data_IF_941194274586
#
_entry.id   IF_941194274586
#
_cell.length_a   1.000
_cell.length_b   1.000
_cell.length_c   1.000
_cell.angle_alpha   90.00
_cell.angle_beta   90.00
_cell.angle_gamma   90.00
#
_symmetry.space_group_name_H-M   'P 1'
#
loop_
_entity.id
_entity.type
_entity.pdbx_description
1 polymer ?
#
# COMPACT_ATOMS: atom_id res chain seq x y z
N UNK A 1 -1.57 -3.86 -18.72
CA UNK A 1 0.02 -2.96 -17.57
C UNK A 1 -0.54 -1.59 -18.26
N UNK A 2 -0.90 -0.56 -18.11
CA UNK A 2 -1.09 1.07 -18.28
C UNK A 2 0.23 1.94 -17.65
N UNK A 3 1.25 2.18 -18.31
CA UNK A 3 2.39 3.20 -17.53
C UNK A 3 1.53 4.34 -17.72
N UNK A 4 2.40 4.82 -16.51
CA UNK A 4 2.10 6.63 -16.38
C UNK A 4 2.90 7.24 -17.16
N UNK A 5 2.64 7.54 -18.10
CA UNK A 5 3.36 8.50 -19.20
C UNK A 5 3.78 9.69 -18.41
N UNK A 6 2.58 10.20 -17.91
CA UNK A 6 3.01 11.59 -17.13
C UNK A 6 4.42 11.50 -16.40
N UNK A 7 4.20 10.63 -15.72
CA UNK A 7 5.66 10.31 -14.78
C UNK A 7 6.56 10.02 -15.49
N UNK A 8 6.89 9.14 -16.50
CA UNK A 8 7.64 8.90 -16.93
C UNK A 8 8.79 10.00 -18.15
N UNK A 9 7.51 11.15 -18.45
CA UNK A 9 8.05 12.60 -19.06
C UNK A 9 8.71 13.26 -17.75
N UNK A 10 7.98 13.04 -16.91
CA UNK A 10 8.85 14.35 -15.81
C UNK A 10 9.74 13.62 -15.22
N UNK A 11 10.07 12.43 -14.98
CA UNK A 11 11.33 12.22 -14.79
C UNK A 11 12.69 12.18 -15.99
N UNK A 12 12.06 11.58 -16.82
CA UNK A 12 13.10 12.35 -18.21
C UNK A 12 12.90 13.54 -18.95
N UNK A 13 12.58 14.37 -18.06
CA UNK A 13 12.70 16.12 -18.14
C UNK A 13 13.18 16.32 -16.60
N UNK A 14 13.60 16.01 -16.24
CA UNK A 14 14.31 16.15 -14.84
C UNK A 14 15.48 15.64 -14.91
N UNK A 15 15.94 14.54 -15.29
CA UNK A 15 17.20 13.67 -15.42
C UNK A 15 17.89 14.49 -16.73
N UNK A 16 17.03 15.24 -17.45
CA UNK A 16 17.25 15.88 -18.61
C UNK A 16 18.27 16.90 -18.35
N UNK A 17 17.10 18.10 -17.29
CA UNK A 17 18.11 19.29 -16.22
C UNK A 17 19.40 18.79 -16.03
N UNK A 18 18.87 18.05 -15.17
CA UNK A 18 19.67 17.75 -14.12
C UNK A 18 21.24 17.61 -15.19
N UNK A 19 21.59 16.87 -16.43
CA UNK A 19 22.49 16.55 -16.88
C UNK A 19 23.17 17.55 -17.64
N UNK A 20 21.95 18.19 -18.63
CA UNK A 20 22.07 19.76 -19.35
C UNK A 20 23.12 20.61 -18.41
N UNK A 21 23.07 21.03 -17.42
CA UNK A 21 23.36 21.25 -16.23
C UNK A 21 24.93 20.91 -15.88
N UNK A 22 25.05 19.47 -15.17
CA UNK A 22 26.34 19.02 -14.66
C UNK A 22 26.95 18.63 -15.73
N UNK A 23 26.95 18.77 -16.82
CA UNK A 23 27.90 17.96 -18.19
C UNK A 23 28.01 19.85 -18.70
N UNK A 24 27.35 20.66 -18.56
CA UNK A 24 27.20 22.00 -19.65
C UNK A 24 27.36 21.84 -20.86
N UNK A 25 26.21 20.55 -21.17
CA UNK A 25 26.24 20.28 -22.63
C UNK A 25 25.50 21.80 -23.60
N UNK A 26 25.76 22.09 -24.66
CA UNK A 26 25.17 22.85 -25.70
C UNK A 26 23.49 22.94 -25.90
N UNK A 27 22.86 23.81 -25.86
CA UNK A 27 21.31 23.78 -26.06
C UNK A 27 20.96 23.26 -27.13
N UNK A 28 21.55 22.94 -28.39
CA UNK A 28 21.55 22.20 -29.36
C UNK A 28 21.56 20.70 -29.16
N UNK A 29 22.00 20.33 -28.09
CA UNK A 29 22.48 18.99 -27.37
C UNK A 29 20.96 18.31 -26.73
N UNK A 30 20.00 19.43 -26.35
CA UNK A 30 18.91 19.24 -25.41
C UNK A 30 18.05 17.97 -26.31
N UNK A 31 17.94 17.68 -27.38
CA UNK A 31 17.11 16.81 -27.86
C UNK A 31 17.43 15.69 -28.11
N UNK A 32 18.92 15.22 -28.25
CA UNK A 32 19.48 13.94 -27.66
C UNK A 32 19.38 13.69 -26.35
N UNK A 33 20.04 14.70 -25.52
CA UNK A 33 20.16 14.28 -24.09
C UNK A 33 18.33 13.95 -23.57
N UNK A 34 17.78 14.53 -24.27
CA UNK A 34 16.24 14.44 -23.48
C UNK A 34 15.61 12.96 -24.44
N UNK A 35 15.71 12.88 -25.75
CA UNK A 35 16.07 11.21 -25.82
C UNK A 35 16.53 10.25 -25.12
N UNK A 36 17.90 10.22 -24.64
CA UNK A 36 18.39 9.57 -24.17
C UNK A 36 17.79 8.88 -22.86
N UNK A 37 17.42 10.22 -22.12
CA UNK A 37 17.18 10.50 -20.87
C UNK A 37 15.34 9.39 -20.91
N UNK A 38 14.63 9.73 -21.62
CA UNK A 38 13.42 9.17 -21.96
C UNK A 38 13.36 7.92 -22.37
N UNK A 39 14.43 7.68 -23.29
CA UNK A 39 14.40 5.67 -23.22
C UNK A 39 15.12 4.83 -21.85
N UNK A 40 15.83 6.26 -21.24
CA UNK A 40 16.59 5.11 -19.99
C UNK A 40 14.99 5.34 -19.15
N UNK A 41 14.22 6.40 -19.06
CA UNK A 41 13.24 6.50 -17.98
C UNK A 41 11.80 5.39 -18.51
N UNK A 42 12.09 5.26 -19.74
CA UNK A 42 11.18 4.19 -20.28
C UNK A 42 11.51 2.66 -19.96
N UNK A 43 12.65 2.14 -19.93
CA UNK A 43 13.16 1.20 -19.49
C UNK A 43 13.24 0.85 -18.10
N UNK A 44 13.80 1.77 -17.21
CA UNK A 44 13.14 1.95 -15.65
C UNK A 44 12.17 1.33 -15.67
N UNK A 45 10.89 2.12 -16.11
CA UNK A 45 9.05 1.97 -15.99
C UNK A 45 8.84 0.75 -16.48
N UNK A 46 9.62 0.04 -17.19
CA UNK A 46 9.02 -1.37 -17.83
C UNK A 46 9.55 -2.29 -17.00
N UNK A 47 11.26 -2.07 -16.36
CA UNK A 47 11.61 -2.99 -15.43
C UNK A 47 11.06 -2.41 -14.23
N UNK A 48 10.83 -1.98 -13.54
CA UNK A 48 9.93 -1.65 -12.31
C UNK A 48 8.69 -2.38 -12.54
N UNK A 49 7.82 -2.37 -13.26
CA UNK A 49 6.60 -3.33 -14.07
C UNK A 49 7.44 -4.54 -13.84
N UNK A 50 7.60 -4.73 -14.40
CA UNK A 50 8.30 -6.41 -14.19
C UNK A 50 8.98 -6.97 -13.40
N UNK A 51 9.05 -5.85 -12.43
CA UNK A 51 9.37 -6.78 -10.90
C UNK A 51 8.23 -6.75 -10.16
N UNK A 52 7.20 -5.43 -10.03
CA UNK A 52 6.02 -5.51 -9.76
C UNK A 52 5.01 -6.33 -9.81
N UNK A 53 4.71 -6.94 -11.09
CA UNK A 53 4.19 -8.24 -11.38
C UNK A 53 4.90 -9.47 -11.22
N UNK A 54 5.91 -9.52 -10.49
CA UNK A 54 6.54 -10.71 -9.91
C UNK A 54 5.73 -11.22 -8.38
N UNK A 55 5.27 -12.51 -8.09
CA UNK A 55 5.04 -12.91 -6.84
C UNK A 55 5.84 -12.76 -5.90
N UNK A 56 5.89 -13.03 -4.81
CA UNK A 56 6.57 -12.78 -3.32
C UNK A 56 7.51 -14.09 -3.38
N UNK A 57 6.93 -15.22 -3.84
CA UNK A 57 8.29 -16.63 -3.69
C UNK A 57 8.88 -16.28 -4.75
N UNK A 58 8.63 -16.27 -6.07
CA UNK A 58 9.77 -16.18 -6.85
C UNK A 58 10.80 -15.34 -6.92
N UNK A 59 10.54 -14.11 -6.03
CA UNK A 59 11.93 -13.11 -5.52
C UNK A 59 12.19 -13.26 -4.59
N UNK A 60 11.61 -14.46 -3.40
CA UNK A 60 12.60 -15.22 -2.32
C UNK A 60 13.34 -16.12 -2.39
N UNK A 61 12.79 -16.53 -3.96
CA UNK A 61 13.54 -18.40 -4.81
C UNK A 61 15.39 -17.01 -5.44
N UNK A 62 14.74 -15.85 -6.09
CA UNK A 62 15.95 -15.59 -6.46
C UNK A 62 16.76 -14.88 -5.29
N UNK A 63 16.29 -14.49 -4.36
CA UNK A 63 17.30 -14.09 -3.01
C UNK A 63 18.43 -15.30 -2.68
N UNK A 64 17.55 -16.10 -2.76
CA UNK A 64 18.15 -17.38 -1.80
C UNK A 64 19.01 -18.06 -2.71
N UNK A 65 19.13 -17.56 -3.93
CA UNK A 65 19.73 -18.49 -5.40
C UNK A 65 20.78 -17.44 -5.57
N UNK A 66 20.91 -16.29 -4.84
CA UNK A 66 22.32 -15.06 -4.52
C UNK A 66 22.83 -15.27 -3.25
N UNK A 67 21.61 -15.77 -2.44
CA UNK A 67 22.81 -15.81 -1.04
C UNK A 67 23.45 -17.26 -0.86
N UNK A 68 23.14 -17.85 -1.69
CA UNK A 68 23.89 -19.53 -2.40
C UNK A 68 25.04 -19.20 -2.81
N UNK A 69 25.44 -18.07 -3.45
CA UNK A 69 26.52 -18.01 -3.94
C UNK A 69 27.92 -17.92 -3.25
N UNK A 70 28.84 -18.53 -3.37
CA UNK A 70 30.09 -17.81 -2.40
C UNK A 70 30.48 -16.37 -2.86
N UNK A 71 30.52 -15.80 -4.00
CA UNK A 71 30.74 -14.24 -4.59
C UNK A 71 29.56 -13.10 -5.53
N UNK A 72 28.63 -12.39 -4.67
CA UNK A 72 27.90 -11.82 -5.44
C UNK A 72 28.40 -10.22 -6.11
N UNK A 73 29.89 -9.80 -5.41
CA UNK A 73 30.40 -8.55 -6.13
C UNK A 73 29.23 -7.22 -6.02
N UNK A 74 29.45 -6.20 -6.43
CA UNK A 74 28.95 -5.15 -6.78
C UNK A 74 27.15 -5.00 -6.84
N UNK A 75 27.16 -5.86 -8.41
CA UNK A 75 25.80 -6.18 -8.82
C UNK A 75 24.94 -7.04 -8.04
N UNK A 76 25.54 -7.97 -7.57
CA UNK A 76 24.91 -9.43 -6.73
C UNK A 76 24.30 -8.12 -5.62
N UNK A 77 25.48 -7.36 -4.80
CA UNK A 77 24.96 -7.02 -3.51
C UNK A 77 23.33 -5.51 -3.42
N UNK A 78 23.80 -5.10 -5.06
CA UNK A 78 22.80 -3.97 -5.81
C UNK A 78 21.19 -4.82 -5.63
N UNK A 79 21.33 -6.18 -6.33
CA UNK A 79 20.60 -6.71 -7.30
C UNK A 79 19.34 -7.20 -5.93
N UNK A 80 20.36 -7.74 -4.68
CA UNK A 80 19.14 -8.18 -2.99
C UNK A 80 18.91 -7.07 -2.61
N UNK A 81 19.57 -5.98 -3.10
CA UNK A 81 18.92 -4.85 -2.68
C UNK A 81 17.43 -4.76 -2.85
N UNK A 82 17.99 -5.03 -4.29
CA UNK A 82 16.31 -4.10 -5.02
C UNK A 82 15.37 -5.57 -4.94
N UNK A 83 15.74 -6.65 -5.21
CA UNK A 83 14.93 -8.09 -4.42
C UNK A 83 14.17 -7.65 -3.23
N UNK A 84 14.83 -7.55 -2.06
CA UNK A 84 14.23 -7.43 -0.45
C UNK A 84 13.63 -5.94 -0.67
N UNK A 85 13.26 -4.92 -1.51
CA UNK A 85 12.17 -3.82 -1.76
C UNK A 85 11.32 -4.25 -2.57
N UNK A 86 11.43 -4.88 -3.36
CA UNK A 86 10.45 -5.45 -3.90
C UNK A 86 9.71 -6.49 -3.30
N UNK A 87 10.02 -7.28 -2.60
CA UNK A 87 9.47 -8.17 -1.84
C UNK A 87 7.97 -7.41 -0.80
N UNK A 88 9.07 -6.30 0.06
CA UNK A 88 8.49 -5.64 1.10
C UNK A 88 7.31 -4.69 0.06
N UNK A 89 7.72 -4.25 -1.04
CA UNK A 89 6.23 -3.78 -1.84
C UNK A 89 5.43 -4.50 -1.99
N UNK A 90 5.91 -5.78 -2.06
CA UNK A 90 4.91 -6.80 -2.65
C UNK A 90 3.94 -7.53 -1.52
N UNK A 91 4.37 -7.46 -0.51
CA UNK A 91 3.60 -8.16 1.30
C UNK A 91 3.01 -6.38 1.14
N UNK A 92 3.39 -5.19 0.98
CA UNK A 92 2.26 -4.38 1.65
C UNK A 92 1.17 -3.73 0.59
N UNK A 93 1.61 -4.19 -0.79
CA UNK A 93 0.47 -4.37 -1.39
C UNK A 93 -0.45 -5.79 -1.53
N UNK A 94 -0.29 -6.83 -1.07
CA UNK A 94 -0.69 -7.98 -0.89
C UNK A 94 -1.15 -7.67 0.49
N UNK A 95 -0.93 -7.08 1.85
CA UNK A 95 -1.86 -6.35 2.53
C UNK A 95 -2.73 -5.35 2.77
N UNK A 96 -2.27 -4.69 1.48
CA UNK A 96 -3.82 -3.54 1.65
C UNK A 96 -4.85 -4.19 1.18
N UNK A 97 -4.47 -5.24 -0.35
CA UNK A 97 -5.86 -5.89 -0.82
C UNK A 97 -7.03 -6.46 -0.30
N UNK A 98 -5.75 -7.55 1.61
CA UNK A 98 -6.48 -7.71 2.27
C UNK A 98 -7.35 -6.92 2.94
N UNK A 99 -7.00 -5.88 3.56
CA UNK A 99 -7.43 -4.95 4.11
C UNK A 99 -8.84 -4.43 3.23
N UNK A 100 -9.19 -4.32 2.19
CA UNK A 100 -9.78 -3.87 1.44
C UNK A 100 -10.76 -4.93 1.23
N UNK A 101 -10.34 -5.96 1.20
CA UNK A 101 -11.39 -7.29 1.08
C UNK A 101 -11.88 -7.19 2.88
N UNK A 102 -11.11 -6.95 3.65
CA UNK A 102 -11.81 -7.00 5.25
C UNK A 102 -12.95 -5.84 5.48
N UNK A 103 -12.68 -4.53 4.71
CA UNK A 103 -13.65 -3.37 4.97
C UNK A 103 -14.98 -3.09 4.24
N UNK A 104 -14.81 -4.24 3.16
CA UNK A 104 -15.73 -4.40 1.94
C UNK A 104 -16.54 -5.75 3.04
N UNK A 105 -16.02 -6.97 3.59
CA UNK A 105 -17.02 -7.75 4.11
C UNK A 105 -17.98 -7.15 5.40
N UNK A 106 -16.87 -6.41 6.34
CA UNK A 106 -17.40 -5.10 7.48
C UNK A 106 -18.72 -4.40 7.05
N UNK A 107 -18.59 -3.74 5.93
CA UNK A 107 -19.66 -3.09 5.07
C UNK A 107 -20.99 -3.83 4.49
N UNK A 108 -20.22 -5.13 4.14
CA UNK A 108 -21.71 -5.67 3.56
C UNK A 108 -22.80 -5.71 4.84
N UNK A 109 -22.58 -6.23 5.90
CA UNK A 109 -23.82 -6.29 6.74
C UNK A 109 -24.58 -5.20 7.30
N UNK A 110 -24.17 -4.19 6.21
CA UNK A 110 -25.12 -2.75 6.33
C UNK A 110 -25.53 -2.13 7.42
N UNK A 111 -26.97 -2.25 7.51
CA UNK A 111 -27.52 -1.81 8.67
C UNK A 111 -27.80 -3.43 9.72
N UNK A 112 -27.29 -4.59 9.50
CA UNK A 112 -27.17 -5.57 10.36
C UNK A 112 -26.12 -5.56 11.33
N UNK A 113 -26.02 -6.40 11.85
CA UNK A 113 -24.17 -6.79 12.71
C UNK A 113 -23.67 -7.90 11.92
N UNK A 114 -22.38 -7.32 12.66
CA UNK A 114 -21.30 -8.30 11.89
C UNK A 114 -20.63 -8.34 13.43
N UNK A 115 -19.88 -9.12 13.15
CA UNK A 115 -18.53 -10.04 14.79
C UNK A 115 -17.34 -9.73 14.14
N UNK A 116 -16.66 -9.32 14.67
CA UNK A 116 -15.01 -9.13 14.17
C UNK A 116 -14.09 -9.19 15.53
N UNK A 117 -13.57 -10.35 15.38
CA UNK A 117 -12.09 -10.96 16.17
C UNK A 117 -11.13 -9.98 15.89
N UNK A 118 -10.27 -9.71 17.04
CA UNK A 118 -9.11 -9.22 16.57
C UNK A 118 -7.70 -9.01 17.51
N UNK A 119 -6.78 -8.78 17.34
CA UNK A 119 -5.17 -8.60 18.31
C UNK A 119 -5.28 -7.67 18.89
N UNK A 120 -5.43 -7.28 20.26
CA UNK A 120 -5.12 -5.63 20.75
C UNK A 120 -3.82 -6.01 20.85
N UNK A 121 -3.33 -4.81 20.85
CA UNK A 121 -1.42 -4.06 21.49
C UNK A 121 -1.15 -4.71 22.56
N UNK A 122 -1.96 -5.45 23.53
CA UNK A 122 -1.54 -6.22 24.53
C UNK A 122 -1.52 -7.89 24.28
N UNK A 123 -1.72 -8.20 23.30
CA UNK A 123 -1.48 -9.36 22.53
C UNK A 123 -2.80 -10.41 22.69
N UNK A 124 -3.45 -9.66 23.56
CA UNK A 124 -5.15 -10.35 23.85
C UNK A 124 -6.26 -10.14 22.68
N UNK A 125 -6.84 -11.20 21.98
CA UNK A 125 -7.75 -11.19 21.65
C UNK A 125 -9.35 -10.29 21.81
N UNK A 126 -10.08 -9.86 21.14
CA UNK A 126 -11.44 -9.24 21.66
C UNK A 126 -12.07 -9.49 19.96
N UNK A 127 -13.25 -9.85 20.61
CA UNK A 127 -14.27 -10.25 20.10
C UNK A 127 -15.52 -8.61 19.99
N UNK A 128 -15.67 -8.05 18.60
CA UNK A 128 -16.85 -6.76 18.64
C UNK A 128 -17.64 -6.92 17.85
N UNK A 129 -18.78 -6.56 18.44
CA UNK A 129 -20.11 -6.88 17.52
C UNK A 129 -20.32 -5.44 16.89
N UNK A 130 -20.26 -5.22 16.04
CA UNK A 130 -20.01 -3.42 15.11
C UNK A 130 -21.67 -4.03 14.44
N UNK A 131 -21.95 -2.95 13.73
CA UNK A 131 -23.04 -2.30 13.29
C UNK A 131 -22.84 -0.86 12.05
N UNK A 132 -22.34 -1.41 10.92
CA UNK A 132 -21.69 -0.57 10.29
C UNK A 132 -22.18 0.69 9.63
N UNK A 133 -23.45 0.89 9.43
CA UNK A 133 -24.11 1.81 9.32
C UNK A 133 -24.81 2.82 9.77
N UNK A 134 -24.70 2.54 11.21
CA UNK A 134 -24.97 3.46 12.58
C UNK A 134 -23.63 4.59 12.31
N UNK A 135 -22.67 4.17 12.34
CA UNK A 135 -21.65 5.23 12.67
C UNK A 135 -21.44 6.36 12.02
N UNK A 136 -22.32 6.68 10.02
CA UNK A 136 -22.80 7.65 9.79
C UNK A 136 -23.27 8.64 10.40
N UNK A 137 -24.43 8.72 11.75
CA UNK A 137 -25.52 8.79 12.20
C UNK A 137 -24.61 9.68 13.55
N UNK A 138 -23.47 9.32 14.04
CA UNK A 138 -22.61 9.59 15.00
C UNK A 138 -21.70 10.53 15.12
N UNK A 139 -20.97 10.85 13.40
CA UNK A 139 -20.24 11.46 12.98
C UNK A 139 -20.88 12.44 11.97
N UNK A 140 -20.48 13.64 12.39
CA UNK A 140 -20.18 15.10 11.79
C UNK A 140 -20.15 15.19 10.19
N UNK A 141 -19.25 14.39 9.63
CA UNK A 141 -19.04 14.44 8.19
C UNK A 141 -18.56 15.72 7.54
N UNK A 142 -19.48 15.66 6.52
CA UNK A 142 -18.94 16.94 5.41
C UNK A 142 -19.33 18.51 6.98
N UNK A 143 -20.54 18.33 7.18
CA UNK A 143 -20.95 19.30 8.24
C UNK A 143 -20.07 19.43 9.81
N UNK A 144 -18.25 19.11 9.66
CA UNK A 144 -17.06 18.82 10.43
C UNK A 144 -16.37 20.72 9.97
N UNK A 145 -16.26 20.88 11.17
CA UNK A 145 -14.95 22.14 10.91
C UNK A 145 -13.93 21.72 10.00
N UNK A 146 -12.94 22.52 8.91
CA UNK A 146 -12.03 21.88 8.30
C UNK A 146 -10.59 21.41 8.83
N UNK A 147 -10.64 22.02 9.91
CA UNK A 147 -9.73 21.12 11.02
C UNK A 147 -9.97 20.07 11.26
N UNK A 148 -11.45 19.23 11.93
CA UNK A 148 -11.63 18.16 11.58
C UNK A 148 -11.49 17.56 10.66
N UNK A 149 -11.99 17.54 9.75
CA UNK A 149 -12.31 17.20 8.04
C UNK A 149 -10.19 16.97 7.67
N UNK A 150 -9.24 17.85 8.28
CA UNK A 150 -7.88 17.65 8.15
C UNK A 150 -7.57 16.81 8.83
N UNK A 151 -7.97 16.51 10.30
CA UNK A 151 -7.53 15.72 10.65
C UNK A 151 -7.80 14.42 10.52
N UNK A 152 -8.80 13.97 10.01
CA UNK A 152 -9.45 12.71 9.92
C UNK A 152 -8.74 12.22 8.74
N UNK A 153 -8.22 13.09 7.46
CA UNK A 153 -7.74 12.80 6.67
C UNK A 153 -6.09 12.49 6.71
N UNK A 154 -6.06 13.58 7.82
CA UNK A 154 -4.28 13.33 7.80
C UNK A 154 -4.40 11.56 8.73
N UNK A 155 -5.12 11.27 9.56
CA UNK A 155 -5.48 10.19 10.70
C UNK A 155 -5.82 8.61 9.28
N UNK A 156 -6.22 9.24 8.25
CA UNK A 156 -6.36 7.68 7.47
C UNK A 156 -4.86 7.73 6.94
N UNK A 157 -4.40 9.01 6.48
CA UNK A 157 -3.04 8.76 5.70
C UNK A 157 -1.92 8.43 6.90
N UNK A 158 -1.91 8.50 7.46
CA UNK A 158 -0.90 8.14 8.53
C UNK A 158 -1.25 6.27 9.15
N UNK A 159 -2.31 6.06 9.40
CA UNK A 159 -2.88 4.87 9.75
C UNK A 159 -4.32 3.81 8.78
N UNK A 160 -3.59 3.94 7.69
CA UNK A 160 -4.39 3.08 6.89
C UNK A 160 -4.97 1.89 7.03
N UNK A 161 -4.57 1.35 8.16
CA UNK A 161 -5.20 0.05 8.37
C UNK A 161 -6.32 0.23 9.35
N UNK A 162 -6.53 1.25 10.16
CA UNK A 162 -7.07 1.64 11.27
C UNK A 162 -8.23 2.01 10.11
N UNK A 163 -9.87 1.08 10.80
CA UNK A 163 -11.07 1.08 10.34
C UNK A 163 -12.24 1.92 11.29
N UNK A 164 -12.65 2.68 11.23
CA UNK A 164 -13.68 3.49 12.59
C UNK A 164 -14.70 3.02 11.85
N UNK A 165 -15.54 2.25 13.44
CA UNK A 165 -16.71 1.50 13.76
C UNK A 165 -17.61 1.97 14.59
N UNK A 166 -18.58 1.60 14.54
CA UNK A 166 -19.99 1.81 15.33
C UNK A 166 -20.08 0.62 16.38
N UNK A 167 -19.08 0.15 17.75
CA UNK A 167 -19.86 -0.70 18.51
C UNK A 167 -20.74 -0.59 19.30
N UNK A 168 -21.91 -1.75 18.34
CA UNK A 168 -22.66 -1.75 19.19
C UNK A 168 -23.19 -2.39 20.68
N UNK A 169 -22.22 -3.10 21.31
CA UNK A 169 -21.87 -3.03 22.55
C UNK A 169 -21.74 -1.94 23.61
N UNK A 170 -20.95 -0.97 23.29
CA UNK A 170 -20.21 -0.23 23.77
C UNK A 170 -21.44 0.95 23.01
N UNK A 171 -22.08 1.17 22.84
CA UNK A 171 -23.15 1.93 21.84
C UNK A 171 -21.99 3.32 21.66
N UNK A 172 -21.19 3.22 20.93
CA UNK A 172 -20.14 4.24 20.34
C UNK A 172 -19.34 4.18 18.94
N UNK A 173 -18.82 5.30 18.74
CA UNK A 173 -17.65 4.98 17.65
C UNK A 173 -16.05 4.64 18.18
N UNK A 174 -15.46 3.77 17.87
CA UNK A 174 -14.47 3.29 17.95
C UNK A 174 -13.29 2.97 16.78
N UNK A 175 -12.33 2.48 16.99
CA UNK A 175 -10.99 1.90 15.68
C UNK A 175 -10.96 0.49 15.80
N UNK A 176 -11.01 -0.18 14.50
CA UNK A 176 -10.41 -1.61 14.55
C UNK A 176 -9.42 -1.44 13.97
N UNK A 177 -8.45 -2.26 14.35
CA UNK A 177 -6.86 -2.23 13.03
C UNK A 177 -7.11 -3.05 12.54
N UNK A 178 -7.45 -3.53 10.85
CA UNK A 178 -7.48 -4.35 9.86
C UNK A 178 -6.49 -5.28 9.70
N UNK A 179 -5.13 -5.13 10.14
CA UNK A 179 -3.80 -5.72 10.37
C UNK A 179 -4.19 -6.80 11.12
N UNK A 180 -5.09 -6.64 12.18
CA UNK A 180 -4.57 -7.64 13.36
C UNK A 180 -6.28 -8.34 13.44
N UNK A 181 -7.19 -8.33 12.13
CA UNK A 181 -8.23 -8.91 12.49
C UNK A 181 -7.88 -10.32 12.13
N UNK A 182 -8.24 -11.73 13.05
CA UNK A 182 -8.03 -12.92 12.52
C UNK A 182 -9.67 -13.51 12.33
N UNK A 183 -10.52 -12.90 12.25
CA UNK A 183 -12.09 -13.09 12.13
C UNK A 183 -13.38 -12.28 11.75
N UNK A 184 -13.87 -12.39 10.46
CA UNK A 184 -14.93 -11.69 10.62
C UNK A 184 -15.78 -12.37 10.48
N UNK A 185 -17.47 -12.66 11.18
CA UNK A 185 -18.41 -12.94 11.24
C UNK A 185 -19.56 -12.38 10.38
N UNK A 186 -20.46 -12.40 8.91
CA UNK A 186 -21.29 -11.30 8.39
C UNK A 186 -21.96 -12.36 7.92
N UNK A 187 -23.40 -11.78 7.79
CA UNK A 187 -24.78 -12.36 6.95
C UNK A 187 -24.49 -14.15 6.98
N UNK A 188 -24.14 -14.44 8.28
CA UNK A 188 -23.90 -16.14 8.75
C UNK A 188 -22.85 -16.95 8.25
N UNK A 189 -21.66 -15.93 7.17
CA UNK A 189 -20.84 -16.70 6.74
C UNK A 189 -19.67 -15.89 8.22
N UNK A 190 -18.82 -17.14 8.04
CA UNK A 190 -17.61 -16.33 8.79
C UNK A 190 -16.25 -16.53 8.24
N UNK A 191 -15.44 -15.60 7.82
CA UNK A 191 -14.43 -15.16 7.17
C UNK A 191 -12.99 -15.51 8.31
N UNK A 192 -11.81 -16.61 8.44
CA UNK A 192 -10.76 -16.65 8.79
C UNK A 192 -10.00 -15.68 7.74
N UNK A 193 -9.11 -15.03 8.77
CA UNK A 193 -7.54 -14.63 8.35
C UNK A 193 -6.43 -14.91 9.08
N UNK A 194 -5.39 -15.04 8.57
CA UNK A 194 -3.84 -15.06 8.64
C UNK A 194 -3.72 -13.31 9.62
N UNK A 195 -3.37 -13.15 10.68
CA UNK A 195 -2.99 -12.08 11.01
C UNK A 195 -1.25 -12.08 12.07
#
# INVERSE_FOLDING_TARGET
MTYDRKSIMTEAWTATRDLMVRLNYAPRQLRDVFRSCLCNAWIKAKRTAAMMARSVDSLRSEIEDLENRDYLGHEGLSRMSELRIAIRDAEARAAAREQDVKRTLIASAAGRFCTVTFTKADGSERVMRVQPATLKFHVKGEAASEAARKAVATRAERHPHLMPVWDAEKQAPRSINLATVSRIAVNGTTHQFHA
#
